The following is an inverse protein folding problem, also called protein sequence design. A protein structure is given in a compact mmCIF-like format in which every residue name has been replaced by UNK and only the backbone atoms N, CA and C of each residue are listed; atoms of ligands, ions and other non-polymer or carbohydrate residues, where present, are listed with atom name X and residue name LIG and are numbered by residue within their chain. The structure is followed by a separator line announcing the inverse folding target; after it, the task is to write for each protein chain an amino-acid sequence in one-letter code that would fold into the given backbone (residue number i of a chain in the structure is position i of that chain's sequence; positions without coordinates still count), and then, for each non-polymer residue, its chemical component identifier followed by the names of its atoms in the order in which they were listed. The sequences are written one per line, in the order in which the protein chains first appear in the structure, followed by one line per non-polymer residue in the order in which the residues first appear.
data_IF_677422033514
#
_entry.id   IF_677422033514
#
_cell.length_a   1.000
_cell.length_b   1.000
_cell.length_c   1.000
_cell.angle_alpha   90.00
_cell.angle_beta   90.00
_cell.angle_gamma   90.00
#
_symmetry.space_group_name_H-M   'P 1'
#
loop_
_entity.id
_entity.type
_entity.pdbx_description
1 polymer ?
#
# COMPACT_ATOMS: atom_id res chain seq x y z
N UNK A 1 5.89 0.11 -27.41
CA UNK A 1 5.63 0.57 -26.20
C UNK A 1 5.63 -1.13 -25.55
N UNK A 2 4.67 -2.03 -26.28
CA UNK A 2 3.83 -2.68 -25.24
C UNK A 2 4.53 -4.43 -25.59
N UNK A 3 5.95 -3.68 -26.60
CA UNK A 3 6.52 -5.25 -26.22
C UNK A 3 7.66 -5.66 -25.31
N UNK A 4 7.91 -4.53 -24.85
CA UNK A 4 8.65 -4.40 -23.66
C UNK A 4 8.03 -5.09 -22.08
N UNK A 5 6.64 -5.09 -21.68
CA UNK A 5 6.10 -6.05 -21.33
C UNK A 5 6.25 -7.53 -21.52
N UNK A 6 6.20 -7.94 -22.39
CA UNK A 6 6.98 -9.36 -22.66
C UNK A 6 8.25 -10.00 -21.96
N UNK A 7 8.84 -8.84 -22.42
CA UNK A 7 10.45 -8.47 -22.11
C UNK A 7 10.02 -8.73 -19.84
N UNK A 8 9.50 -7.95 -19.31
CA UNK A 8 9.18 -8.13 -17.85
C UNK A 8 9.39 -9.22 -17.35
N UNK A 9 8.45 -10.25 -17.92
CA UNK A 9 7.90 -11.71 -17.57
C UNK A 9 9.58 -12.29 -17.30
N UNK A 10 10.44 -11.98 -18.27
CA UNK A 10 11.62 -12.59 -18.03
C UNK A 10 12.14 -12.16 -16.91
N UNK A 11 12.49 -10.98 -16.66
CA UNK A 11 13.00 -10.16 -14.99
C UNK A 11 12.24 -10.53 -13.62
N UNK A 12 10.96 -11.38 -13.75
CA UNK A 12 10.54 -11.67 -12.37
C UNK A 12 11.47 -11.92 -11.12
N UNK A 13 12.01 -12.49 -11.34
CA UNK A 13 13.55 -12.89 -10.05
C UNK A 13 14.22 -11.37 -9.78
N UNK A 14 14.54 -10.16 -10.75
CA UNK A 14 14.86 -9.04 -10.45
C UNK A 14 13.86 -8.48 -9.73
N UNK A 15 12.48 -8.33 -10.32
CA UNK A 15 11.36 -7.90 -9.63
C UNK A 15 11.15 -8.05 -8.23
N UNK A 16 11.13 -9.58 -7.70
CA UNK A 16 10.68 -9.97 -7.06
C UNK A 16 12.02 -9.89 -5.72
N UNK A 17 13.04 -9.79 -6.24
CA UNK A 17 14.29 -9.32 -4.96
C UNK A 17 14.34 -7.80 -4.79
N UNK A 18 13.67 -7.05 -5.56
CA UNK A 18 14.08 -5.89 -5.58
C UNK A 18 12.87 -5.12 -5.02
N UNK A 19 11.61 -6.24 -5.19
CA UNK A 19 10.28 -5.56 -3.75
C UNK A 19 10.66 -6.37 -2.95
N UNK A 20 11.50 -7.19 -2.34
CA UNK A 20 11.76 -7.89 -1.24
C UNK A 20 13.19 -7.07 -0.75
N UNK A 21 13.46 -6.38 -1.44
CA UNK A 21 14.62 -5.32 -0.75
C UNK A 21 14.19 -3.97 -0.38
N UNK A 22 12.96 -3.72 -1.07
CA UNK A 22 11.89 -2.36 -1.16
C UNK A 22 11.34 -2.66 0.41
N UNK A 23 10.90 -3.42 0.37
CA UNK A 23 9.71 -4.13 1.66
C UNK A 23 11.11 -3.85 2.77
N UNK A 24 12.32 -4.76 2.45
CA UNK A 24 13.39 -4.28 4.20
C UNK A 24 13.81 -3.95 4.41
N UNK A 25 13.77 -2.93 3.24
CA UNK A 25 14.44 -1.28 3.36
C UNK A 25 13.23 -0.29 4.12
N UNK A 26 12.01 -0.60 4.25
CA UNK A 26 10.77 0.36 5.05
C UNK A 26 10.85 -0.33 5.95
N UNK A 27 11.43 -1.37 6.13
CA UNK A 27 11.16 -1.74 7.63
C UNK A 27 12.04 -2.18 8.61
N UNK A 28 13.67 -1.64 8.13
CA UNK A 28 14.66 -1.74 8.68
C UNK A 28 14.64 -0.57 9.61
N UNK A 29 14.99 -0.91 10.78
CA UNK A 29 15.18 0.28 11.29
C UNK A 29 13.89 0.86 12.46
N UNK A 30 12.84 0.13 12.31
CA UNK A 30 11.72 0.60 13.13
C UNK A 30 11.96 -0.59 14.18
N UNK A 31 11.42 0.27 15.44
CA UNK A 31 11.47 -0.40 16.53
C UNK A 31 10.24 -1.60 16.61
N UNK A 32 9.06 -1.38 16.06
CA UNK A 32 7.92 -2.73 15.93
C UNK A 32 8.04 -3.47 14.61
N UNK A 33 9.41 -3.30 13.53
CA UNK A 33 9.22 -4.08 12.38
C UNK A 33 8.20 -4.47 11.50
N UNK A 34 7.57 -5.26 11.36
CA UNK A 34 6.77 -5.88 10.60
C UNK A 34 5.18 -5.61 11.38
N UNK A 35 5.36 -5.46 12.35
CA UNK A 35 4.12 -4.58 13.10
C UNK A 35 3.69 -3.15 12.92
N UNK A 36 4.58 -2.36 12.56
CA UNK A 36 4.35 -0.72 12.13
C UNK A 36 3.20 -1.11 11.03
N UNK A 37 3.32 -2.32 9.96
CA UNK A 37 2.39 -2.16 8.94
C UNK A 37 0.96 -2.22 9.36
N UNK A 38 0.78 -3.06 10.27
CA UNK A 38 -0.55 -3.05 11.25
C UNK A 38 -0.96 -1.83 11.87
N UNK A 39 -0.50 -1.02 12.40
CA UNK A 39 -0.19 0.23 13.61
C UNK A 39 -1.36 1.38 12.46
N UNK A 40 -0.37 1.37 11.30
CA UNK A 40 -1.22 2.43 9.87
C UNK A 40 -2.36 2.34 9.75
N UNK A 41 -2.98 1.39 9.35
CA UNK A 41 -4.51 1.06 8.91
C UNK A 41 -5.40 1.08 10.43
N UNK A 42 -4.60 0.35 11.26
CA UNK A 42 -5.53 0.20 12.77
C UNK A 42 -5.68 1.69 13.32
N UNK A 43 -4.28 2.51 13.01
CA UNK A 43 -4.75 4.07 13.36
C UNK A 43 -5.67 4.35 12.99
N UNK A 44 -5.50 4.33 11.62
CA UNK A 44 -6.63 5.13 10.93
C UNK A 44 -8.21 4.53 10.81
N UNK A 45 -8.43 3.28 10.97
CA UNK A 45 -9.81 2.78 11.45
C UNK A 45 -10.30 3.52 13.03
N UNK A 46 -8.94 3.69 13.69
CA UNK A 46 -9.44 4.16 15.10
C UNK A 46 -9.59 5.57 14.89
N UNK A 47 -9.41 6.66 14.10
CA UNK A 47 -9.26 8.01 13.88
C UNK A 47 -10.44 8.32 13.18
N UNK A 48 -10.91 7.23 12.04
CA UNK A 48 -12.25 7.28 11.49
C UNK A 48 -13.40 7.00 12.54
N UNK A 49 -13.31 5.85 12.89
CA UNK A 49 -14.45 5.33 14.48
C UNK A 49 -14.32 6.58 15.30
N UNK A 50 -13.18 7.16 15.37
CA UNK A 50 -13.76 8.57 16.52
C UNK A 50 -14.39 9.56 15.86
N UNK A 51 -14.30 9.95 14.83
CA UNK A 51 -14.81 11.24 14.09
C UNK A 51 -15.97 10.83 13.82
N UNK A 52 -16.19 9.88 13.31
CA UNK A 52 -18.31 9.40 12.89
C UNK A 52 -18.97 8.98 13.63
N UNK A 53 -18.20 8.93 15.18
CA UNK A 53 -18.84 8.42 16.11
C UNK A 53 -19.09 9.51 17.39
N UNK A 54 -18.31 10.50 17.38
CA UNK A 54 -17.29 11.45 18.34
C UNK A 54 -17.98 12.56 17.59
N UNK A 55 -17.08 12.98 16.71
CA UNK A 55 -17.31 14.16 16.35
C UNK A 55 -18.56 14.25 15.20
N UNK A 56 -19.11 13.24 14.02
CA UNK A 56 -20.05 13.71 13.48
C UNK A 56 -21.18 12.32 13.50
N UNK A 57 -22.26 12.36 15.16
CA UNK A 57 -22.69 11.33 15.21
C UNK A 57 -23.96 10.80 14.46
N UNK A 58 -24.60 12.28 13.36
CA UNK A 58 -25.68 12.32 13.03
C UNK A 58 -25.87 12.57 11.62
N UNK A 59 -24.15 12.31 10.75
CA UNK A 59 -23.99 12.39 9.47
C UNK A 59 -23.80 10.78 8.73
N UNK A 60 -24.31 10.02 9.64
CA UNK A 60 -24.52 8.62 8.78
C UNK A 60 -25.88 8.18 8.43
N UNK A 61 -26.20 7.46 7.10
CA UNK A 61 -27.39 6.72 6.98
C UNK A 61 -26.96 5.76 8.08
N UNK A 62 -28.35 6.15 9.16
CA UNK A 62 -29.51 5.10 9.98
C UNK A 62 -28.51 3.38 9.58
N UNK A 63 -28.91 3.27 7.88
CA UNK A 63 -28.49 1.85 7.65
C UNK A 63 -27.56 1.40 7.16
N UNK A 64 -26.58 1.94 7.36
CA UNK A 64 -24.81 1.75 7.27
C UNK A 64 -24.36 1.65 8.83
N UNK A 65 -24.24 0.39 9.42
CA UNK A 65 -24.02 0.76 11.07
C UNK A 65 -22.74 -0.32 10.57
N UNK A 66 -21.26 -0.31 10.96
CA UNK A 66 -20.73 0.82 11.50
C UNK A 66 -20.20 1.43 10.07
N UNK A 67 -20.40 2.63 10.12
CA UNK A 67 -20.22 3.67 8.98
C UNK A 67 -18.74 3.83 8.84
N UNK A 68 -17.92 3.66 9.91
CA UNK A 68 -16.37 3.84 9.76
C UNK A 68 -15.32 2.03 9.02
N UNK A 69 -16.53 1.01 9.01
CA UNK A 69 -15.56 0.20 8.41
C UNK A 69 -16.09 0.73 6.55
N UNK A 70 -17.62 0.79 6.24
CA UNK A 70 -17.68 1.47 5.30
C UNK A 70 -17.02 1.99 4.10
N UNK A 71 -16.61 3.21 5.34
CA UNK A 71 -15.37 3.93 4.86
C UNK A 71 -14.21 3.63 4.68
N UNK A 72 -13.95 2.56 5.66
CA UNK A 72 -12.62 1.93 5.86
C UNK A 72 -12.36 0.90 4.13
N UNK A 73 -13.39 0.29 4.05
CA UNK A 73 -13.51 -0.24 2.71
C UNK A 73 -12.66 0.97 1.14
N UNK A 74 -13.14 1.88 1.58
CA UNK A 74 -13.14 2.65 0.52
C UNK A 74 -11.51 3.38 -0.10
N UNK A 75 -11.41 3.57 1.81
CA UNK A 75 -10.07 4.12 1.99
C UNK A 75 -8.50 3.75 1.31
N UNK A 76 -9.14 2.28 2.21
CA UNK A 76 -8.02 1.38 1.56
C UNK A 76 -7.72 1.26 0.15
N UNK A 77 -7.98 0.88 -0.74
CA UNK A 77 -7.79 0.69 -1.88
C UNK A 77 -7.53 2.10 -2.82
N UNK A 78 -8.37 3.59 -2.14
CA UNK A 78 -7.62 4.74 -2.35
C UNK A 78 -6.71 4.84 -2.14
N UNK A 79 -6.11 4.45 -1.01
CA UNK A 79 -4.93 5.16 -0.10
C UNK A 79 -3.49 4.21 -0.72
N UNK A 80 -3.57 2.90 -1.32
CA UNK A 80 -2.80 2.25 -1.97
C UNK A 80 -2.53 2.53 -3.59
N UNK A 81 -3.72 3.20 -3.90
CA UNK A 81 -3.41 3.81 -5.24
C UNK A 81 -3.11 5.26 -5.30
N UNK A 82 -3.10 6.41 -4.43
CA UNK A 82 -2.38 7.52 -4.74
C UNK A 82 -1.03 7.26 -3.73
N UNK A 83 -0.86 6.33 -3.37
CA UNK A 83 0.62 5.82 -2.66
C UNK A 83 1.40 5.02 -3.54
N UNK A 84 0.70 4.41 -4.06
CA UNK A 84 1.41 4.19 -5.51
C UNK A 84 1.82 4.58 -6.88
N UNK A 85 0.95 5.34 -7.16
CA UNK A 85 1.04 6.50 -8.38
C UNK A 85 1.91 7.77 -7.61
N UNK A 86 2.27 8.15 -6.68
CA UNK A 86 2.81 9.32 -5.99
C UNK A 86 4.46 8.45 -6.04
N UNK A 87 4.54 7.70 -5.62
CA UNK A 87 5.67 6.75 -5.46
C UNK A 87 6.46 6.65 -7.31
N UNK A 88 5.62 5.79 -7.93
CA UNK A 88 6.26 5.82 -9.17
C UNK A 88 6.72 6.55 -9.87
N UNK A 89 6.18 7.69 -9.93
CA UNK A 89 6.65 8.94 -10.46
C UNK A 89 7.74 9.28 -9.84
N UNK A 90 8.16 9.17 -8.33
CA UNK A 90 9.48 9.89 -7.88
C UNK A 90 10.40 8.36 -8.21
N UNK A 91 10.51 7.20 -8.27
CA UNK A 91 11.00 6.34 -8.49
C UNK A 91 12.24 6.32 -9.44
N UNK A 92 11.95 6.58 -10.55
CA UNK A 92 12.63 7.11 -11.88
C UNK A 92 13.85 8.43 -11.31
N UNK A 93 13.61 9.39 -10.62
CA UNK A 93 14.52 10.38 -9.80
C UNK A 93 15.06 9.47 -9.09
N UNK A 94 14.87 8.89 -7.69
CA UNK A 94 15.31 8.23 -6.85
C UNK A 94 15.97 7.20 -7.01
N UNK A 95 15.69 6.02 -7.85
CA UNK A 95 16.77 5.38 -8.42
C UNK A 95 17.50 4.82 -9.36
N UNK A 96 17.91 6.75 -10.00
CA UNK A 96 18.65 6.75 -11.55
C UNK A 96 19.98 6.26 -10.90
N UNK A 97 20.43 6.08 -10.04
CA UNK A 97 21.90 5.26 -9.36
C UNK A 97 21.77 3.78 -10.03
N UNK A 98 20.54 3.28 -9.36
CA UNK A 98 21.08 1.86 -9.85
C UNK A 98 20.63 1.62 -11.63
N UNK A 99 19.72 2.60 -11.84
CA UNK A 99 19.48 2.53 -13.44
C UNK A 99 20.73 2.62 -14.12
N UNK A 100 21.87 3.70 -13.93
CA UNK A 100 23.36 3.69 -14.47
C UNK A 100 23.77 2.28 -14.12
N UNK A 101 23.77 1.58 -13.08
CA UNK A 101 24.58 0.24 -13.13
C UNK A 101 24.54 -0.68 -13.35
N UNK A 102 23.36 -1.05 -13.34
CA UNK A 102 22.59 -2.44 -13.98
C UNK A 102 21.62 -2.01 -14.80
N UNK A 103 22.17 -2.78 -15.95
CA UNK A 103 21.62 -2.79 -17.67
C UNK A 103 20.17 -4.02 -17.25
N UNK A 104 19.13 -3.01 -16.74
CA UNK A 104 17.35 -3.06 -17.15
C UNK A 104 16.17 -2.37 -17.74
N UNK A 105 15.88 -2.40 -18.15
CA UNK A 105 14.07 -1.23 -18.48
C UNK A 105 14.19 -0.52 -17.32
N UNK A 106 13.50 0.53 -17.40
CA UNK A 106 13.29 1.32 -16.51
C UNK A 106 11.86 1.16 -16.06
N UNK A 107 11.07 1.03 -16.47
CA UNK A 107 9.73 0.29 -16.55
C UNK A 107 9.52 -0.65 -15.33
N UNK A 108 10.56 -1.12 -15.13
CA UNK A 108 10.55 -2.31 -13.90
C UNK A 108 10.39 -1.44 -12.14
N UNK A 109 11.12 0.18 -12.04
CA UNK A 109 11.08 0.74 -10.76
C UNK A 109 9.64 0.94 -10.85
N UNK A 110 8.85 1.30 -11.35
CA UNK A 110 7.44 1.90 -11.14
C UNK A 110 6.40 0.23 -10.56
N UNK A 111 6.86 -0.72 -11.13
CA UNK A 111 6.12 -1.71 -11.28
C UNK A 111 6.88 -2.52 -9.57
N UNK A 112 7.94 -1.96 -9.45
CA UNK A 112 8.12 -2.80 -7.93
C UNK A 112 7.95 -1.51 -6.48
N UNK A 113 7.26 -0.72 -6.96
CA UNK A 113 6.98 0.40 -6.19
C UNK A 113 4.99 -0.08 -5.85
N UNK A 114 4.54 -0.29 -7.14
CA UNK A 114 3.57 -0.74 -7.08
C UNK A 114 2.97 -2.12 -6.19
N UNK A 115 3.75 -3.17 -6.39
CA UNK A 115 3.69 -4.25 -6.07
C UNK A 115 4.09 -3.80 -4.41
N UNK A 116 5.30 -3.03 -4.35
CA UNK A 116 5.11 -3.15 -2.78
C UNK A 116 4.37 -2.41 -1.88
N UNK A 117 4.05 -1.33 -2.57
CA UNK A 117 2.57 -1.14 -1.55
C UNK A 117 1.30 -1.84 -1.78
N UNK A 118 1.40 -2.78 -3.10
CA UNK A 118 0.42 -4.08 -3.28
C UNK A 118 0.37 -4.86 -1.78
N UNK A 119 1.44 -5.10 -0.78
CA UNK A 119 1.87 -5.58 -0.12
C UNK A 119 0.99 -5.47 1.30
N UNK A 120 1.40 -4.11 1.61
CA UNK A 120 0.63 -2.86 2.28
C UNK A 120 -0.85 -2.85 2.49
N UNK A 121 -1.18 -2.79 0.85
CA UNK A 121 -2.81 -3.30 0.95
C UNK A 121 -3.20 -4.76 1.68
N UNK A 122 -2.52 -5.69 1.11
CA UNK A 122 -2.95 -7.13 1.53
C UNK A 122 -3.08 -7.14 2.92
N UNK A 123 -1.82 -6.45 3.67
CA UNK A 123 -1.75 -6.56 5.37
C UNK A 123 -3.09 -5.76 5.87
N UNK A 124 -3.30 -4.99 5.14
CA UNK A 124 -4.95 -4.25 5.80
C UNK A 124 -6.44 -4.84 5.02
N UNK A 125 -6.20 -6.21 4.16
CA UNK A 125 -7.36 -7.31 4.50
C UNK A 125 -7.93 -7.37 5.23
N UNK A 126 -6.98 -8.33 6.11
CA UNK A 126 -7.00 -8.85 7.41
C UNK A 126 -7.81 -8.45 8.05
N UNK A 127 -7.15 -6.71 8.49
CA UNK A 127 -8.24 -6.17 9.46
C UNK A 127 -9.43 -5.86 8.86
N UNK A 128 -9.35 -5.42 7.96
CA UNK A 128 -11.07 -5.05 7.19
C UNK A 128 -11.58 -6.10 7.74
N UNK A 129 -11.38 -7.63 7.25
CA UNK A 129 -12.19 -8.99 7.51
C UNK A 129 -12.77 -9.29 9.02
N UNK A 130 -11.43 -9.07 9.83
CA UNK A 130 -11.84 -9.09 11.51
C UNK A 130 -12.65 -8.27 11.92
N UNK A 131 -12.26 -6.83 11.03
CA UNK A 131 -13.62 -6.05 12.29
C UNK A 131 -15.19 -6.23 11.15
N UNK A 132 -15.25 -6.52 10.39
CA UNK A 132 -16.16 -7.00 9.46
C UNK A 132 -17.31 -8.05 9.88
N UNK A 133 -16.30 -9.58 10.81
CA UNK A 133 -16.63 -10.57 11.41
C UNK A 133 -17.21 -9.94 12.69
N UNK A 134 -16.30 -9.01 13.36
CA UNK A 134 -16.72 -8.73 14.97
C UNK A 134 -17.86 -8.00 15.26
N UNK A 135 -18.18 -6.99 14.05
CA UNK A 135 -19.60 -6.36 14.38
C UNK A 135 -20.56 -6.99 12.91
#
# INVERSE_FOLDING_TARGET
MFHNLAALFRYRGLIQTLVARDLKARYRGSVLGFFWSFINPLMLLVVYTFVFTVIMPTQHPEDIRPYALFFFCGILPWTWFSSSLSESANVLISGGNLIKKVMFPAEVLPIVSVLANMVHFFLGLPILVAFLIYY
#
